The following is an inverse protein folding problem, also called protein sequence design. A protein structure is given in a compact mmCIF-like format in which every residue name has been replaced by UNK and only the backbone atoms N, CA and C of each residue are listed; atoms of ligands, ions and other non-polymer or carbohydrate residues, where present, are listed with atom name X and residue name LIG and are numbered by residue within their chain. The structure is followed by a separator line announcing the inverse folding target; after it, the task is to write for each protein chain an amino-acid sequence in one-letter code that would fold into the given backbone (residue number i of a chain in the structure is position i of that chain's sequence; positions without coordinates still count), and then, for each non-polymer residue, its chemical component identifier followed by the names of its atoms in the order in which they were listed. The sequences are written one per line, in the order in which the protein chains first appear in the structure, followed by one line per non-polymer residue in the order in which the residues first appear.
data_IF_288962168810
#
_entry.id   IF_288962168810
#
_cell.length_a   1.000
_cell.length_b   1.000
_cell.length_c   1.000
_cell.angle_alpha   90.00
_cell.angle_beta   90.00
_cell.angle_gamma   90.00
#
_symmetry.space_group_name_H-M   'P 1'
#
loop_
_entity.id
_entity.type
_entity.pdbx_description
1 polymer ?
#
# COMPACT_ATOMS: atom_id res chain seq x y z
N UNK A 1 11.65 5.07 -21.68
CA UNK A 1 10.37 5.17 -22.40
C UNK A 1 9.75 6.09 -20.66
N UNK A 2 9.47 7.55 -20.72
CA UNK A 2 8.55 7.96 -19.37
C UNK A 2 7.58 8.27 -19.44
N UNK A 3 6.50 7.73 -18.77
CA UNK A 3 4.74 7.90 -18.69
C UNK A 3 4.95 9.06 -18.10
N UNK A 4 4.12 9.80 -18.73
CA UNK A 4 3.91 11.35 -17.83
C UNK A 4 2.76 10.64 -16.69
N UNK A 5 3.08 10.99 -15.61
CA UNK A 5 2.45 10.68 -14.39
C UNK A 5 1.17 11.92 -13.82
N UNK A 6 0.19 11.07 -13.55
CA UNK A 6 -0.86 12.21 -13.04
C UNK A 6 -1.13 12.03 -11.22
N UNK A 7 -1.38 12.94 -10.25
CA UNK A 7 -1.98 12.35 -9.22
C UNK A 7 -3.48 11.79 -9.41
N UNK A 8 -3.74 10.52 -8.96
CA UNK A 8 -5.01 10.27 -8.70
C UNK A 8 -6.08 11.51 -7.69
N UNK A 9 -7.66 11.65 -8.29
CA UNK A 9 -7.87 12.88 -7.60
C UNK A 9 -9.51 11.93 -7.37
N UNK A 10 -10.46 12.86 -6.29
CA UNK A 10 -11.99 11.64 -6.37
C UNK A 10 -12.56 11.04 -7.00
N UNK A 11 -12.39 11.59 -8.61
CA UNK A 11 -12.81 10.74 -9.32
C UNK A 11 -12.31 9.10 -9.84
N UNK A 12 -11.11 9.17 -9.32
CA UNK A 12 -10.19 7.62 -9.79
C UNK A 12 -11.01 6.83 -8.34
N UNK A 13 -11.38 7.41 -7.62
CA UNK A 13 -11.83 6.46 -6.36
C UNK A 13 -13.75 6.03 -6.49
N UNK A 14 -14.43 6.69 -7.37
CA UNK A 14 -15.62 6.54 -7.96
C UNK A 14 -15.90 4.94 -8.09
N UNK A 15 -15.54 4.35 -8.71
CA UNK A 15 -15.95 3.12 -9.29
C UNK A 15 -16.28 1.86 -7.73
N UNK A 16 -15.51 2.46 -6.84
CA UNK A 16 -15.75 1.91 -5.41
C UNK A 16 -17.53 1.73 -4.84
N UNK A 17 -17.70 2.68 -5.31
CA UNK A 17 -19.73 2.93 -4.97
C UNK A 17 -20.19 1.08 -5.30
N UNK A 18 -19.93 1.01 -6.56
CA UNK A 18 -20.38 -0.36 -7.28
C UNK A 18 -18.90 -1.33 -7.15
N UNK A 19 -18.52 -1.51 -6.30
CA UNK A 19 -16.89 -2.16 -6.47
C UNK A 19 -17.39 -3.66 -7.20
N UNK A 20 -18.62 -4.31 -6.29
CA UNK A 20 -18.50 -5.92 -6.54
C UNK A 20 -19.00 -5.81 -8.12
N UNK A 21 -19.50 -4.72 -8.71
CA UNK A 21 -20.17 -5.00 -10.36
C UNK A 21 -18.91 -4.95 -10.93
N UNK A 22 -17.76 -3.86 -10.72
CA UNK A 22 -16.70 -4.17 -11.89
C UNK A 22 -15.99 -5.10 -11.37
N UNK A 23 -15.60 -5.77 -10.15
CA UNK A 23 -14.93 -6.80 -9.94
C UNK A 23 -15.22 -8.15 -10.76
N UNK A 24 -16.46 -8.32 -10.60
CA UNK A 24 -17.18 -9.56 -11.20
C UNK A 24 -16.38 -9.41 -12.87
N UNK A 25 -16.78 -8.43 -13.11
CA UNK A 25 -16.35 -8.39 -14.59
C UNK A 25 -14.67 -8.41 -14.79
N UNK A 26 -13.91 -7.80 -14.37
CA UNK A 26 -12.63 -8.03 -14.17
C UNK A 26 -11.87 -9.53 -14.02
N UNK A 27 -13.01 -10.46 -13.10
CA UNK A 27 -12.71 -11.51 -12.80
C UNK A 27 -12.79 -12.69 -14.07
N UNK A 28 -14.30 -12.30 -14.37
CA UNK A 28 -14.74 -12.94 -15.80
C UNK A 28 -13.81 -12.65 -16.65
N UNK A 29 -13.06 -11.26 -17.24
CA UNK A 29 -12.15 -11.05 -18.21
C UNK A 29 -10.83 -12.01 -18.27
N UNK A 30 -10.35 -11.94 -16.86
CA UNK A 30 -8.57 -12.34 -16.11
C UNK A 30 -9.23 -13.66 -15.97
N UNK A 31 -10.58 -14.83 -16.33
CA UNK A 31 -10.19 -15.95 -16.61
C UNK A 31 -9.76 -16.27 -18.10
N UNK A 32 -9.91 -15.02 -19.34
CA UNK A 32 -9.78 -15.75 -20.44
C UNK A 32 -8.01 -16.13 -20.55
N UNK A 33 -7.79 -17.08 -20.79
CA UNK A 33 -6.52 -17.45 -20.87
C UNK A 33 -5.85 -18.02 -23.04
N UNK A 34 -7.22 -17.51 -23.92
CA UNK A 34 -6.80 -17.73 -25.13
C UNK A 34 -7.54 -16.70 -25.85
N UNK A 35 -6.75 -16.42 -27.70
CA UNK A 35 -7.61 -15.99 -27.79
C UNK A 35 -8.66 -16.57 -28.55
N UNK A 36 -9.48 -16.17 -29.01
CA UNK A 36 -10.82 -16.84 -29.99
C UNK A 36 -10.22 -17.06 -31.68
N UNK A 37 -10.06 -18.05 -32.26
CA UNK A 37 -9.67 -17.83 -33.73
C UNK A 37 -11.20 -17.35 -34.26
N UNK A 38 -10.98 -16.05 -35.19
CA UNK A 38 -12.14 -15.71 -35.77
C UNK A 38 -12.65 -16.72 -36.91
N UNK A 39 -13.45 -17.32 -36.89
CA UNK A 39 -13.87 -18.25 -38.16
C UNK A 39 -14.68 -17.49 -38.74
N UNK A 40 -14.66 -17.17 -39.51
CA UNK A 40 -15.70 -16.13 -40.47
C UNK A 40 -16.76 -17.01 -40.17
N UNK A 41 -17.96 -16.66 -39.76
CA UNK A 41 -19.48 -17.01 -39.96
C UNK A 41 -19.55 -16.93 -41.52
N UNK A 42 -19.92 -17.68 -41.92
CA UNK A 42 -20.62 -17.57 -43.64
C UNK A 42 -21.74 -16.77 -43.11
N UNK A 43 -22.35 -15.80 -44.06
CA UNK A 43 -23.52 -15.34 -44.01
C UNK A 43 -24.66 -15.79 -44.09
N UNK A 44 -25.23 -16.67 -43.07
CA UNK A 44 -26.64 -17.12 -43.12
C UNK A 44 -27.42 -16.27 -43.03
N UNK A 45 -27.68 -15.64 -44.91
CA UNK A 45 -29.28 -15.39 -45.59
C UNK A 45 -29.99 -16.38 -44.36
N UNK A 46 -31.16 -16.39 -43.60
CA UNK A 46 -32.50 -16.72 -43.52
C UNK A 46 -34.06 -15.30 -43.73
N UNK A 47 -33.74 -15.80 -45.20
CA UNK A 47 -35.30 -15.03 -45.41
C UNK A 47 -36.69 -15.57 -45.02
N UNK A 48 -37.00 -14.77 -44.27
CA UNK A 48 -38.11 -14.92 -43.64
C UNK A 48 -38.90 -13.97 -42.62
N UNK A 49 -40.54 -13.45 -43.42
CA UNK A 49 -40.79 -12.25 -43.22
C UNK A 49 -41.16 -11.82 -41.75
N UNK A 50 -41.04 -10.79 -41.00
CA UNK A 50 -41.37 -10.22 -39.86
C UNK A 50 -41.90 -8.67 -39.90
N UNK A 51 -43.21 -9.55 -39.12
CA UNK A 51 -44.27 -8.24 -38.50
C UNK A 51 -43.59 -7.28 -37.71
N UNK A 52 -44.07 -5.79 -38.07
CA UNK A 52 -43.15 -4.63 -37.44
C UNK A 52 -43.58 -5.08 -35.93
N UNK A 53 -42.95 -4.53 -34.89
CA UNK A 53 -42.99 -3.93 -33.90
C UNK A 53 -42.20 -4.35 -32.95
N UNK A 54 -40.94 -4.36 -32.95
CA UNK A 54 -39.70 -4.02 -31.85
C UNK A 54 -37.97 -3.75 -32.83
N UNK A 55 -37.90 -2.62 -33.19
CA UNK A 55 -36.49 -2.38 -33.46
C UNK A 55 -35.36 -2.82 -32.93
N UNK A 56 -35.52 -3.85 -32.63
CA UNK A 56 -34.16 -4.87 -32.31
C UNK A 56 -32.83 -4.50 -32.81
N UNK A 57 -31.85 -3.58 -32.65
CA UNK A 57 -30.58 -3.23 -33.00
C UNK A 57 -29.95 -4.74 -33.05
N UNK A 58 -29.74 -5.38 -34.09
CA UNK A 58 -28.67 -6.37 -34.26
C UNK A 58 -27.55 -5.73 -34.91
N UNK A 59 -26.82 -5.07 -33.73
CA UNK A 59 -24.91 -4.63 -34.12
C UNK A 59 -24.11 -6.08 -34.25
N UNK A 60 -24.22 -6.04 -35.87
CA UNK A 60 -23.09 -7.05 -36.45
C UNK A 60 -22.44 -6.75 -35.12
N UNK A 61 -21.80 -7.54 -34.54
CA UNK A 61 -20.97 -8.02 -33.65
C UNK A 61 -19.14 -8.19 -34.75
N UNK A 62 -19.18 -6.83 -34.05
CA UNK A 62 -17.78 -6.37 -34.92
C UNK A 62 -16.69 -7.17 -34.86
N UNK A 63 -16.14 -8.21 -35.07
CA UNK A 63 -15.13 -9.05 -34.87
C UNK A 63 -13.90 -8.62 -34.56
N UNK A 64 -13.46 -8.21 -33.47
CA UNK A 64 -11.96 -7.66 -33.43
C UNK A 64 -10.73 -8.56 -33.21
N UNK A 65 -10.12 -9.04 -33.70
CA UNK A 65 -8.34 -9.51 -33.79
C UNK A 65 -7.89 -9.32 -32.71
N UNK A 66 -7.71 -9.87 -31.30
CA UNK A 66 -6.59 -8.75 -30.59
C UNK A 66 -5.22 -9.99 -30.94
N UNK A 67 -4.79 -10.57 -32.28
CA UNK A 67 -3.50 -10.99 -32.56
C UNK A 67 -3.15 -9.80 -33.68
N UNK A 68 -3.81 -8.69 -33.89
CA UNK A 68 -3.23 -7.93 -34.56
C UNK A 68 -2.29 -6.78 -33.72
N UNK A 69 -2.30 -7.09 -31.93
CA UNK A 69 -1.31 -6.30 -31.36
C UNK A 69 -0.08 -6.96 -31.44
N UNK A 70 -0.08 -7.83 -31.33
CA UNK A 70 1.22 -8.15 -31.50
C UNK A 70 2.29 -7.65 -32.50
N UNK A 71 2.16 -7.43 -33.48
CA UNK A 71 2.54 -6.32 -34.39
C UNK A 71 3.07 -4.82 -33.96
N UNK A 72 2.64 -4.61 -32.54
CA UNK A 72 2.74 -3.26 -32.38
C UNK A 72 4.19 -3.01 -31.21
N UNK A 73 4.76 -2.21 -31.28
CA UNK A 73 5.96 -2.20 -30.83
C UNK A 73 5.72 -2.09 -29.00
N UNK A 74 3.88 -2.18 -28.23
CA UNK A 74 3.98 -2.37 -27.13
C UNK A 74 4.01 -3.90 -26.59
N UNK A 75 3.87 -5.09 -27.87
CA UNK A 75 3.69 -6.41 -27.43
C UNK A 75 4.58 -6.48 -26.79
N UNK A 76 5.92 -6.57 -27.12
CA UNK A 76 7.28 -6.86 -26.82
C UNK A 76 7.82 -6.37 -25.07
N UNK A 77 6.37 -5.59 -24.74
CA UNK A 77 6.96 -5.14 -23.10
C UNK A 77 5.75 -6.12 -22.79
N UNK A 78 4.85 -6.36 -22.84
CA UNK A 78 3.43 -6.64 -21.68
C UNK A 78 3.23 -8.05 -22.16
N UNK A 79 3.54 -9.13 -21.31
CA UNK A 79 3.49 -10.41 -20.99
C UNK A 79 2.08 -10.66 -21.75
N UNK A 80 1.86 -11.51 -22.92
CA UNK A 80 0.84 -11.90 -23.66
C UNK A 80 0.04 -10.65 -23.97
N UNK A 81 0.20 -10.19 -24.56
CA UNK A 81 -0.46 -8.80 -24.96
C UNK A 81 -1.79 -8.65 -25.87
N UNK A 82 -1.96 -10.23 -26.38
CA UNK A 82 -2.84 -10.62 -27.12
C UNK A 82 -3.94 -11.12 -26.26
N UNK A 83 -3.68 -11.88 -25.10
CA UNK A 83 -5.11 -12.05 -24.19
C UNK A 83 -5.21 -10.88 -23.23
N UNK A 84 -4.05 -9.90 -23.12
CA UNK A 84 -4.46 -8.60 -22.18
C UNK A 84 -5.44 -7.73 -22.90
N UNK A 85 -5.35 -7.50 -24.66
CA UNK A 85 -6.30 -7.32 -25.20
C UNK A 85 -7.91 -7.86 -25.11
N UNK A 86 -7.50 -9.24 -25.58
CA UNK A 86 -8.69 -9.71 -25.21
C UNK A 86 -9.77 -9.71 -23.83
N UNK A 87 -8.70 -9.37 -22.74
CA UNK A 87 -9.25 -9.27 -21.15
C UNK A 87 -10.10 -7.91 -21.67
N UNK A 88 -9.42 -6.79 -21.87
CA UNK A 88 -9.65 -5.52 -22.03
C UNK A 88 -11.10 -5.13 -22.94
N UNK A 89 -11.05 -5.81 -24.22
CA UNK A 89 -12.03 -5.97 -25.36
C UNK A 89 -13.08 -6.59 -24.39
N UNK A 90 -13.02 -7.92 -23.50
CA UNK A 90 -14.32 -8.26 -23.04
C UNK A 90 -15.26 -6.86 -21.65
N UNK A 91 -13.99 -6.75 -20.87
CA UNK A 91 -14.84 -5.37 -19.99
C UNK A 91 -15.22 -4.62 -20.15
N UNK A 92 -14.55 -4.08 -21.60
CA UNK A 92 -14.59 -2.23 -22.29
C UNK A 92 -16.24 -2.75 -23.11
N UNK A 93 -16.25 -4.11 -23.63
CA UNK A 93 -18.01 -3.95 -24.34
C UNK A 93 -18.97 -4.23 -23.66
N UNK A 94 -18.69 -4.97 -21.84
CA UNK A 94 -19.48 -4.71 -21.18
C UNK A 94 -20.17 -3.99 -20.62
N UNK A 95 -18.95 -2.79 -20.03
CA UNK A 95 -19.30 -1.52 -19.70
C UNK A 95 -19.74 -0.84 -20.46
N UNK A 96 -19.36 -0.50 -21.67
CA UNK A 96 -19.80 0.01 -22.78
C UNK A 96 -21.46 0.09 -23.48
N UNK A 97 -21.91 -1.73 -23.13
CA UNK A 97 -23.23 -1.80 -23.34
C UNK A 97 -24.25 -2.20 -22.52
N UNK A 98 -23.66 -1.63 -21.03
CA UNK A 98 -24.56 -2.03 -20.00
C UNK A 98 -25.29 -0.59 -20.32
N UNK A 99 -27.00 -0.59 -20.30
CA UNK A 99 -27.51 0.34 -20.35
C UNK A 99 -28.01 0.74 -18.43
N UNK A 100 -27.95 2.21 -18.03
CA UNK A 100 -28.98 2.40 -16.61
C UNK A 100 -29.69 3.46 -17.15
N UNK A 101 -30.32 4.14 -16.03
CA UNK A 101 -31.12 5.18 -16.11
C UNK A 101 -30.24 7.00 -16.18
N UNK A 102 -28.79 6.89 -16.04
CA UNK A 102 -27.96 7.82 -16.10
C UNK A 102 -26.85 7.59 -17.61
N UNK A 103 -27.39 6.11 -18.44
CA UNK A 103 -26.50 6.20 -19.67
C UNK A 103 -27.11 5.36 -20.68
N UNK A 104 -26.73 5.75 -21.76
CA UNK A 104 -27.02 5.14 -23.14
C UNK A 104 -26.13 3.83 -23.16
N UNK A 105 -26.46 3.30 -24.24
CA UNK A 105 -25.77 2.27 -24.77
C UNK A 105 -25.23 2.66 -25.81
N UNK A 106 -23.17 2.54 -25.59
CA UNK A 106 -22.50 2.86 -26.14
C UNK A 106 -21.62 3.92 -25.12
N UNK A 107 -21.92 4.20 -24.28
CA UNK A 107 -21.12 5.03 -23.40
C UNK A 107 -20.29 4.46 -22.39
N UNK A 108 -19.57 5.63 -21.65
CA UNK A 108 -19.00 5.19 -19.90
C UNK A 108 -18.92 6.39 -19.42
N UNK A 109 -19.24 5.72 -18.11
CA UNK A 109 -20.09 6.56 -17.06
C UNK A 109 -18.55 7.21 -16.67
N UNK A 110 -18.52 8.40 -15.41
CA UNK A 110 -17.40 8.31 -15.22
C UNK A 110 -16.76 7.47 -14.11
N UNK A 111 -17.37 6.23 -13.45
CA UNK A 111 -17.09 5.78 -12.97
C UNK A 111 -16.39 4.14 -13.52
N UNK A 112 -17.34 3.97 -14.89
CA UNK A 112 -16.68 3.03 -15.75
C UNK A 112 -15.23 3.66 -16.20
N UNK A 113 -15.38 4.61 -16.68
CA UNK A 113 -13.59 5.17 -17.21
C UNK A 113 -12.42 5.07 -15.77
N UNK A 114 -12.68 5.90 -14.80
CA UNK A 114 -12.07 5.15 -13.74
C UNK A 114 -11.98 3.76 -13.48
N UNK A 115 -12.17 2.70 -13.13
CA UNK A 115 -12.00 1.50 -13.39
C UNK A 115 -11.33 1.21 -14.28
N UNK A 116 -11.79 1.40 -14.94
CA UNK A 116 -10.50 0.89 -16.58
C UNK A 116 -9.21 1.55 -16.77
N UNK A 117 -9.47 3.17 -16.23
CA UNK A 117 -7.76 3.44 -16.02
C UNK A 117 -7.39 2.68 -14.62
N UNK A 118 -7.94 2.01 -13.65
CA UNK A 118 -7.29 1.28 -12.40
C UNK A 118 -6.79 0.23 -12.79
N UNK A 119 -7.71 -0.35 -13.69
CA UNK A 119 -7.26 -1.55 -13.79
C UNK A 119 -6.28 -1.68 -14.78
N UNK A 120 -6.21 -0.80 -16.10
CA UNK A 120 -5.03 -0.91 -16.81
C UNK A 120 -4.02 -0.51 -16.02
N UNK A 121 -3.67 0.81 -15.12
CA UNK A 121 -2.56 0.74 -14.05
C UNK A 121 -2.26 -0.52 -13.63
N UNK A 122 -3.13 -1.43 -13.12
CA UNK A 122 -2.66 -2.38 -12.49
C UNK A 122 -1.85 -3.53 -13.40
N UNK A 123 -2.87 -3.44 -14.90
CA UNK A 123 -1.83 -4.90 -15.44
C UNK A 123 -0.89 -4.39 -16.02
N UNK A 124 -0.76 -3.05 -16.26
CA UNK A 124 0.47 -2.82 -17.45
C UNK A 124 1.66 -2.17 -16.63
N UNK A 125 1.23 -2.62 -14.95
CA UNK A 125 2.81 -2.09 -14.25
C UNK A 125 3.64 -3.96 -14.24
N UNK A 126 5.09 -4.04 -14.48
CA UNK A 126 6.11 -5.00 -13.94
C UNK A 126 5.75 -5.34 -12.46
N UNK A 127 7.03 -5.81 -12.23
CA UNK A 127 7.24 -6.42 -10.48
C UNK A 127 7.80 -5.27 -9.71
N UNK A 128 8.06 -3.96 -10.35
CA UNK A 128 8.76 -3.02 -9.50
C UNK A 128 7.69 -1.96 -9.09
N UNK A 129 6.17 -2.15 -9.82
CA UNK A 129 5.10 -1.28 -9.66
C UNK A 129 5.61 -0.10 -10.62
N UNK A 130 6.24 -0.15 -11.95
CA UNK A 130 6.75 0.93 -12.73
C UNK A 130 5.77 0.00 -14.20
N UNK A 131 5.25 1.03 -14.77
CA UNK A 131 4.71 0.82 -16.02
C UNK A 131 5.74 0.33 -17.00
N UNK A 132 5.14 -0.40 -17.59
CA UNK A 132 6.37 -0.96 -18.58
C UNK A 132 5.45 -0.18 -20.05
N UNK A 133 4.39 -0.29 -20.16
CA UNK A 133 3.41 1.09 -21.24
C UNK A 133 2.59 1.83 -20.27
N UNK A 134 2.13 2.97 -21.21
CA UNK A 134 1.48 3.97 -20.62
C UNK A 134 0.23 3.43 -20.99
N UNK A 135 -0.47 4.01 -19.62
CA UNK A 135 -2.45 3.35 -20.07
C UNK A 135 -2.47 3.97 -21.31
N UNK A 136 -2.74 4.83 -21.68
CA UNK A 136 -2.86 5.94 -23.29
C UNK A 136 -2.46 5.33 -24.18
N UNK A 137 -1.12 5.47 -23.80
CA UNK A 137 -0.61 4.33 -25.33
C UNK A 137 -0.92 3.14 -25.71
N UNK A 138 -1.05 2.40 -24.63
CA UNK A 138 -2.12 1.29 -24.43
C UNK A 138 -3.70 1.36 -25.47
N UNK A 139 -4.18 2.05 -24.99
CA UNK A 139 -5.50 2.50 -25.65
C UNK A 139 -5.46 2.88 -26.72
N UNK A 140 -4.46 3.69 -27.53
CA UNK A 140 -4.45 4.20 -28.92
C UNK A 140 -3.84 3.04 -29.52
N UNK A 141 -3.31 2.36 -29.07
CA UNK A 141 -2.81 0.62 -30.47
C UNK A 141 -3.77 0.21 -30.57
N UNK A 142 -5.00 -0.15 -28.75
CA UNK A 142 -6.35 -0.55 -29.54
C UNK A 142 -7.27 0.09 -30.34
N UNK A 143 -7.57 1.39 -30.20
CA UNK A 143 -7.94 2.31 -31.71
C UNK A 143 -7.35 2.28 -32.72
N UNK A 144 -6.21 2.45 -32.89
CA UNK A 144 -5.67 2.06 -34.01
C UNK A 144 -6.14 0.73 -35.00
N UNK A 145 -6.06 -0.27 -34.37
CA UNK A 145 -5.94 -1.90 -34.67
C UNK A 145 -7.95 -1.47 -34.96
N UNK A 146 -8.91 -1.09 -33.94
CA UNK A 146 -9.97 -0.87 -34.84
C UNK A 146 -10.90 0.36 -34.20
N UNK A 147 -11.16 1.02 -34.50
CA UNK A 147 -11.50 2.33 -34.33
C UNK A 147 -13.37 3.01 -33.99
N UNK A 148 -13.64 1.12 -34.85
CA UNK A 148 -15.28 1.15 -34.88
C UNK A 148 -15.41 0.33 -33.82
N UNK A 149 -14.86 -0.47 -33.33
CA UNK A 149 -15.03 -1.48 -32.00
C UNK A 149 -14.60 -0.04 -30.63
N UNK A 150 -13.20 0.38 -30.59
CA UNK A 150 -12.77 1.01 -29.15
C UNK A 150 -13.46 2.85 -30.19
N UNK A 151 -14.72 3.04 -30.20
CA UNK A 151 -15.77 4.24 -30.37
C UNK A 151 -15.30 5.69 -29.38
N UNK A 152 -15.17 5.22 -28.31
CA UNK A 152 -15.79 5.98 -27.08
C UNK A 152 -14.42 6.91 -26.74
N UNK A 153 -14.57 7.96 -27.47
CA UNK A 153 -13.43 8.61 -27.74
C UNK A 153 -13.27 9.82 -26.08
N UNK A 154 -14.14 9.77 -25.11
CA UNK A 154 -14.14 10.29 -23.94
C UNK A 154 -12.96 10.15 -23.02
N UNK A 155 -13.20 8.15 -23.41
CA UNK A 155 -12.36 7.48 -22.11
C UNK A 155 -10.97 7.73 -22.70
N UNK A 156 -10.27 8.10 -23.78
CA UNK A 156 -8.91 8.41 -24.11
C UNK A 156 -8.69 9.65 -23.10
N UNK A 157 -9.61 10.52 -22.59
CA UNK A 157 -9.55 11.67 -22.02
C UNK A 157 -9.24 11.39 -20.03
N UNK A 158 -9.97 10.58 -20.09
CA UNK A 158 -10.29 9.61 -18.88
C UNK A 158 -8.71 9.00 -18.37
N UNK A 159 -7.94 8.13 -19.36
CA UNK A 159 -6.91 6.83 -19.15
C UNK A 159 -5.82 8.24 -18.72
N UNK A 160 -5.50 7.95 -17.34
CA UNK A 160 -3.65 8.50 -17.39
C UNK A 160 -2.91 7.82 -16.42
N UNK A 161 -1.51 7.70 -16.30
CA UNK A 161 -0.50 7.37 -15.99
C UNK A 161 -0.90 7.37 -13.81
N UNK A 162 -1.41 6.39 -13.15
CA UNK A 162 -1.63 7.15 -11.72
C UNK A 162 -0.12 7.00 -11.22
N UNK A 163 0.06 8.32 -10.26
CA UNK A 163 1.44 8.29 -9.52
C UNK A 163 1.87 6.85 -9.06
N UNK A 164 2.83 6.27 -8.82
CA UNK A 164 3.59 5.09 -7.86
C UNK A 164 2.47 4.96 -6.54
N UNK A 165 2.82 6.21 -5.78
CA UNK A 165 1.79 6.37 -4.62
C UNK A 165 0.61 6.36 -4.82
N UNK A 166 -0.75 6.98 -5.47
CA UNK A 166 -2.04 6.79 -5.72
C UNK A 166 -2.35 5.53 -6.56
N UNK A 167 -1.59 4.86 -7.48
CA UNK A 167 -1.81 3.80 -7.45
C UNK A 167 -1.44 2.52 -6.26
N UNK A 168 -0.37 2.73 -5.38
CA UNK A 168 -0.22 1.84 -4.22
C UNK A 168 -1.87 2.14 -3.24
N UNK A 169 -2.00 3.40 -3.21
CA UNK A 169 -3.21 3.60 -2.23
C UNK A 169 -4.49 2.79 -2.61
N UNK A 170 -5.13 2.97 -4.19
CA UNK A 170 -6.25 2.67 -4.52
C UNK A 170 -5.95 1.33 -4.74
N UNK A 171 -5.14 0.56 -4.87
CA UNK A 171 -4.52 -0.93 -4.80
C UNK A 171 -4.85 -1.58 -3.27
N UNK A 172 -4.78 -0.73 -2.31
CA UNK A 172 -4.85 -1.02 -0.97
C UNK A 172 -6.26 -0.92 -0.76
N UNK A 173 -6.97 -0.19 -1.44
CA UNK A 173 -8.59 0.16 -0.93
C UNK A 173 -9.22 -1.23 -1.95
N UNK A 174 -8.58 -1.24 -3.29
CA UNK A 174 -9.08 -2.32 -3.84
C UNK A 174 -9.55 -3.76 -2.82
N UNK A 175 -7.73 -4.02 -2.34
CA UNK A 175 -7.70 -5.42 -1.62
C UNK A 175 -8.69 -5.51 -0.26
N UNK A 176 -8.96 -4.20 0.43
CA UNK A 176 -10.24 -3.96 1.41
C UNK A 176 -11.25 -4.35 0.89
N UNK A 177 -11.83 -3.69 -0.31
CA UNK A 177 -13.32 -4.12 -1.00
C UNK A 177 -13.41 -5.66 -0.96
N UNK A 178 -12.10 -5.76 -1.41
CA UNK A 178 -12.48 -7.23 -2.22
C UNK A 178 -12.54 -8.34 -1.07
N UNK A 179 -11.57 -8.01 0.38
CA UNK A 179 -11.58 -8.93 1.59
C UNK A 179 -13.29 -8.41 2.10
N UNK A 180 -13.69 -7.35 1.76
CA UNK A 180 -14.82 -7.12 2.54
C UNK A 180 -15.97 -7.97 1.82
N UNK A 181 -16.04 -8.21 0.43
CA UNK A 181 -16.66 -8.58 -0.34
C UNK A 181 -16.52 -10.58 0.69
N UNK A 182 -15.52 -11.32 0.51
CA UNK A 182 -15.60 -12.11 0.74
C UNK A 182 -15.86 -12.28 2.20
N UNK A 183 -15.45 -11.88 2.94
CA UNK A 183 -16.18 -11.60 4.67
C UNK A 183 -17.97 -11.62 4.20
N UNK A 184 -18.70 -10.73 3.66
CA UNK A 184 -20.27 -10.91 3.70
C UNK A 184 -20.49 -12.04 3.14
N UNK A 185 -19.90 -12.75 1.44
CA UNK A 185 -20.07 -14.52 1.20
C UNK A 185 -19.99 -15.30 2.73
N UNK A 186 -19.03 -15.10 3.16
CA UNK A 186 -19.31 -15.83 4.90
C UNK A 186 -20.42 -15.50 5.33
N UNK A 187 -21.16 -14.75 5.93
CA UNK A 187 -22.22 -14.76 6.33
C UNK A 187 -23.41 -14.94 5.45
N UNK A 188 -23.54 -15.23 4.30
CA UNK A 188 -24.55 -15.80 3.39
C UNK A 188 -24.69 -16.68 4.24
N UNK A 189 -26.63 -16.88 3.97
CA UNK A 189 -27.51 -17.87 4.43
C UNK A 189 -27.14 -19.30 3.89
N UNK A 190 -26.98 -20.32 4.83
CA UNK A 190 -27.00 -21.63 4.16
C UNK A 190 -25.71 -22.08 3.51
N UNK A 191 -24.43 -21.33 3.73
CA UNK A 191 -23.36 -21.38 3.32
C UNK A 191 -22.51 -22.25 4.51
N UNK A 192 -21.56 -23.25 3.20
CA UNK A 192 -21.10 -24.84 4.03
C UNK A 192 -20.03 -24.46 5.41
N UNK A 193 -20.25 -24.82 6.44
CA UNK A 193 -19.24 -24.62 7.82
C UNK A 193 -17.68 -24.10 7.34
N UNK A 194 -17.71 -24.80 6.85
CA UNK A 194 -15.84 -24.29 6.01
C UNK A 194 -15.82 -22.46 5.91
N UNK A 195 -16.70 -22.70 5.22
CA UNK A 195 -16.76 -21.02 4.88
C UNK A 195 -16.82 -19.78 5.74
N UNK A 196 -17.97 -20.57 6.54
CA UNK A 196 -18.51 -19.81 7.77
C UNK A 196 -17.56 -19.60 8.71
N UNK A 197 -16.71 -20.77 8.84
CA UNK A 197 -15.40 -20.55 9.97
C UNK A 197 -14.19 -19.08 9.64
N UNK A 198 -13.94 -19.54 7.88
CA UNK A 198 -13.27 -18.32 7.43
C UNK A 198 -13.75 -17.09 8.15
N UNK A 199 -14.75 -16.41 8.75
CA UNK A 199 -15.37 -15.12 8.88
C UNK A 199 -14.24 -14.54 9.98
N UNK A 200 -13.95 -15.02 11.08
CA UNK A 200 -13.26 -14.49 11.60
C UNK A 200 -12.02 -14.47 11.73
N UNK A 201 -11.13 -15.00 10.43
CA UNK A 201 -10.09 -15.16 9.90
C UNK A 201 -9.87 -13.77 9.22
N UNK A 202 -11.07 -13.80 8.17
CA UNK A 202 -10.58 -12.51 6.90
C UNK A 202 -10.99 -11.60 7.46
N UNK A 203 -12.06 -11.05 8.91
CA UNK A 203 -12.70 -9.93 9.32
C UNK A 203 -10.77 -9.54 9.87
N UNK A 204 -10.36 -10.33 10.82
CA UNK A 204 -9.17 -9.83 11.43
C UNK A 204 -8.15 -9.71 10.56
N UNK A 205 -7.79 -10.14 8.95
CA UNK A 205 -6.79 -10.11 8.34
C UNK A 205 -7.46 -8.41 7.40
N UNK A 206 -8.90 -8.42 7.24
CA UNK A 206 -9.11 -6.77 6.93
C UNK A 206 -9.13 -5.80 7.47
N UNK A 207 -9.25 -5.59 9.22
CA UNK A 207 -8.84 -4.95 9.90
C UNK A 207 -7.63 -4.93 10.12
N UNK A 208 -6.06 -5.54 9.78
CA UNK A 208 -5.17 -5.71 9.97
C UNK A 208 -4.53 -4.60 8.50
N UNK A 209 -5.07 -5.26 7.46
CA UNK A 209 -4.77 -4.70 6.30
C UNK A 209 -5.22 -3.18 6.48
N UNK A 210 -6.62 -2.61 6.56
CA UNK A 210 -7.05 -1.39 6.98
C UNK A 210 -6.14 -0.26 8.08
N UNK A 211 -5.60 -0.96 8.89
CA UNK A 211 -4.66 -0.14 9.43
C UNK A 211 -3.41 0.20 8.68
N UNK A 212 -3.08 -1.09 7.98
CA UNK A 212 -1.46 -0.98 7.46
C UNK A 212 -2.08 0.28 6.33
N UNK A 213 -3.18 0.55 5.68
CA UNK A 213 -3.16 1.07 4.74
C UNK A 213 -3.16 2.25 4.87
N UNK A 214 -3.72 2.97 6.19
CA UNK A 214 -3.81 4.39 6.48
C UNK A 214 -2.77 4.56 7.11
N UNK A 215 -1.49 3.99 7.65
CA UNK A 215 -0.80 4.08 8.17
C UNK A 215 1.08 4.56 7.01
N UNK A 216 0.34 3.31 5.71
CA UNK A 216 1.38 3.29 4.78
C UNK A 216 0.86 4.60 3.90
N UNK A 217 -0.09 5.62 3.74
CA UNK A 217 -0.71 6.64 3.15
C UNK A 217 0.59 7.77 3.31
N UNK A 218 1.55 7.93 2.52
CA UNK A 218 2.60 9.28 3.09
C UNK A 218 2.33 10.34 2.04
N UNK A 219 2.13 11.30 2.52
CA UNK A 219 2.31 13.02 1.86
C UNK A 219 0.69 13.27 1.61
N UNK A 220 0.09 13.63 0.68
CA UNK A 220 -1.21 14.11 0.27
C UNK A 220 -2.03 13.36 0.22
N UNK A 221 -3.08 12.55 1.35
CA UNK A 221 -3.85 11.42 1.09
C UNK A 221 -5.45 11.93 1.35
N UNK A 222 -5.55 13.25 1.05
CA UNK A 222 -7.21 13.60 1.12
C UNK A 222 -8.01 12.56 0.40
N UNK A 223 -8.02 12.57 -0.82
CA UNK A 223 -9.10 11.72 -1.30
C UNK A 223 -8.73 10.17 -0.90
N UNK A 224 -8.03 9.65 -0.73
CA UNK A 224 -7.35 8.41 -0.10
C UNK A 224 -8.54 7.83 1.20
N UNK A 225 -7.92 9.04 1.88
CA UNK A 225 -8.64 9.47 3.40
C UNK A 225 -10.17 9.55 3.50
N UNK A 226 -10.63 10.24 2.53
CA UNK A 226 -12.13 10.56 1.80
C UNK A 226 -12.97 8.64 1.85
N UNK A 227 -12.03 7.90 0.75
CA UNK A 227 -12.46 6.94 0.84
C UNK A 227 -12.35 5.74 1.53
N UNK A 228 -11.42 5.72 2.24
CA UNK A 228 -11.39 4.84 3.64
C UNK A 228 -12.53 5.25 4.45
N UNK A 229 -12.70 6.20 4.34
CA UNK A 229 -13.97 6.55 5.63
C UNK A 229 -15.34 6.32 5.11
N UNK A 230 -15.41 5.92 3.69
CA UNK A 230 -16.45 5.57 2.68
C UNK A 230 -16.82 4.20 3.22
N UNK A 231 -15.51 3.25 2.87
CA UNK A 231 -15.30 1.97 2.82
C UNK A 231 -15.21 1.11 4.39
N UNK A 232 -15.37 2.17 5.60
CA UNK A 232 -15.63 2.10 6.58
C UNK A 232 -16.69 1.88 6.91
N UNK A 233 -17.64 2.85 6.61
CA UNK A 233 -19.10 3.42 6.40
C UNK A 233 -19.96 2.20 6.00
N UNK A 234 -19.26 1.88 4.87
CA UNK A 234 -19.85 0.72 3.62
C UNK A 234 -19.69 -0.64 4.68
N UNK A 235 -18.69 -1.20 5.26
CA UNK A 235 -17.91 -2.02 5.84
C UNK A 235 -18.91 -2.10 7.22
N UNK A 236 -19.50 -1.09 8.45
CA UNK A 236 -19.82 -1.32 9.34
C UNK A 236 -21.31 -1.50 8.53
N UNK A 237 -22.03 -1.23 7.49
CA UNK A 237 -23.45 -0.84 7.48
C UNK A 237 -23.59 -2.29 6.59
N UNK A 238 -22.96 -2.83 5.92
CA UNK A 238 -23.41 -4.33 5.19
C UNK A 238 -23.09 -5.37 6.02
N UNK A 239 -21.98 -5.59 7.06
CA UNK A 239 -21.38 -6.36 7.78
C UNK A 239 -21.84 -6.35 8.90
N UNK A 240 -22.38 -5.38 9.38
CA UNK A 240 -22.88 -5.38 10.73
C UNK A 240 -24.07 -5.70 11.10
N UNK A 241 -25.16 -5.83 9.80
CA UNK A 241 -26.49 -6.06 10.20
C UNK A 241 -26.36 -7.74 10.01
N UNK A 242 -25.13 -7.80 8.95
CA UNK A 242 -25.26 -9.99 8.38
C UNK A 242 -25.04 -9.83 9.85
N UNK A 243 -23.86 -9.73 10.65
CA UNK A 243 -23.35 -10.60 11.61
C UNK A 243 -23.97 -11.02 13.04
N UNK A 244 -24.78 -10.13 12.86
CA UNK A 244 -25.81 -10.48 14.28
C UNK A 244 -26.90 -11.63 13.88
N UNK A 245 -26.68 -12.25 12.86
CA UNK A 245 -27.60 -12.51 12.44
C UNK A 245 -26.73 -14.71 12.54
N UNK A 246 -25.64 -14.40 12.05
CA UNK A 246 -24.41 -15.43 12.15
C UNK A 246 -23.72 -15.77 13.46
N UNK A 247 -24.04 -17.44 13.15
CA UNK A 247 -23.40 -17.55 14.74
C UNK A 247 -21.71 -17.91 14.58
N UNK A 248 -21.23 -17.85 13.35
CA UNK A 248 -19.53 -18.54 13.37
C UNK A 248 -18.63 -16.72 13.65
N UNK A 249 -19.52 -15.42 13.30
CA UNK A 249 -19.05 -14.42 13.23
C UNK A 249 -19.33 -13.71 13.94
N UNK A 250 -19.16 -14.00 15.73
CA UNK A 250 -19.64 -13.41 16.62
C UNK A 250 -18.55 -12.20 17.27
N UNK A 251 -17.26 -11.62 16.73
CA UNK A 251 -16.89 -10.47 17.09
C UNK A 251 -17.20 -9.24 16.44
N UNK A 252 -18.10 -8.37 17.65
CA UNK A 252 -18.79 -7.37 17.01
C UNK A 252 -17.81 -5.83 16.90
N UNK A 253 -16.49 -6.24 18.01
CA UNK A 253 -15.36 -5.10 17.65
C UNK A 253 -14.31 -5.07 16.54
N UNK A 254 -14.26 -6.50 15.58
CA UNK A 254 -13.71 -6.26 14.33
C UNK A 254 -14.49 -6.11 13.45
N UNK A 255 -15.90 -5.69 13.44
CA UNK A 255 -16.96 -5.14 12.85
C UNK A 255 -16.52 -3.84 12.43
N UNK A 256 -15.90 -2.97 13.68
CA UNK A 256 -15.68 -1.46 14.67
C UNK A 256 -14.50 -1.31 13.64
N UNK A 257 -14.26 -0.76 12.76
CA UNK A 257 -12.83 0.10 11.84
C UNK A 257 -12.62 1.42 12.71
N UNK A 258 -11.28 1.22 13.36
CA UNK A 258 -11.23 2.70 14.04
C UNK A 258 -11.31 3.88 12.56
N UNK A 259 -11.46 5.42 13.44
CA UNK A 259 -11.21 6.00 12.55
C UNK A 259 -9.83 6.33 12.28
N UNK A 260 -9.59 6.66 10.77
CA UNK A 260 -7.83 6.81 9.98
C UNK A 260 -6.96 7.70 11.26
N UNK A 261 -7.42 9.18 11.70
CA UNK A 261 -7.15 9.79 12.81
C UNK A 261 -6.86 9.13 14.20
N UNK A 262 -7.35 7.79 14.68
CA UNK A 262 -7.00 7.12 15.78
C UNK A 262 -6.22 6.31 15.51
N UNK A 263 -6.12 5.30 14.11
CA UNK A 263 -5.05 4.93 13.85
C UNK A 263 -3.97 5.53 13.85
N UNK A 264 -3.87 6.80 12.65
CA UNK A 264 -2.70 7.69 12.79
C UNK A 264 -2.16 7.95 14.72
N UNK A 265 -3.19 8.14 15.00
CA UNK A 265 -2.39 8.73 16.73
C UNK A 265 -1.68 7.71 17.51
N UNK A 266 -2.40 6.45 17.37
CA UNK A 266 -2.01 5.25 17.80
C UNK A 266 -0.50 4.86 17.21
N UNK A 267 -0.43 4.57 16.30
CA UNK A 267 1.07 4.32 15.50
C UNK A 267 2.51 5.10 15.71
N UNK A 268 1.63 6.58 15.92
CA UNK A 268 2.97 7.30 16.22
C UNK A 268 2.88 7.46 17.58
N UNK A 269 2.26 6.85 18.35
CA UNK A 269 2.60 6.79 19.40
C UNK A 269 3.75 5.53 20.12
N UNK A 270 3.32 4.64 19.21
CA UNK A 270 3.89 3.09 19.30
C UNK A 270 5.18 2.95 18.67
N UNK A 271 5.18 4.12 18.19
CA UNK A 271 6.77 4.29 17.37
C UNK A 271 7.20 5.41 18.08
N UNK A 272 6.48 6.47 18.49
CA UNK A 272 7.13 7.22 19.77
C UNK A 272 7.73 6.22 21.24
N UNK A 273 7.06 5.25 21.72
CA UNK A 273 6.89 4.39 22.51
C UNK A 273 8.66 3.40 22.30
N UNK A 274 8.25 2.70 21.36
CA UNK A 274 9.84 2.15 20.63
C UNK A 274 10.72 2.66 20.71
N UNK A 275 11.12 3.93 20.06
CA UNK A 275 11.99 4.77 20.33
C UNK A 275 12.68 4.98 21.28
N UNK A 276 11.89 5.51 22.68
CA UNK A 276 11.84 6.22 23.55
C UNK A 276 12.59 4.90 24.26
N UNK A 277 12.25 3.64 24.34
CA UNK A 277 12.05 2.45 25.02
C UNK A 277 13.51 2.45 24.16
N UNK A 278 14.54 1.77 23.17
CA UNK A 278 14.98 1.68 22.77
C UNK A 278 16.47 2.89 22.94
N UNK A 279 15.96 4.08 22.84
CA UNK A 279 16.86 5.70 23.72
C UNK A 279 17.42 5.28 25.11
N UNK A 280 16.41 4.64 26.26
CA UNK A 280 16.44 4.81 27.18
C UNK A 280 16.29 3.81 28.17
N UNK A 281 16.04 2.39 27.83
CA UNK A 281 16.04 1.36 27.97
C UNK A 281 17.45 0.43 27.91
N UNK A 282 17.92 1.19 26.87
CA UNK A 282 19.07 0.30 25.95
C UNK A 282 20.54 0.87 26.99
N UNK A 283 20.94 1.98 27.41
CA UNK A 283 21.69 2.79 27.97
C UNK A 283 21.67 2.28 29.09
N UNK A 284 20.51 2.41 29.86
CA UNK A 284 19.92 1.58 30.82
C UNK A 284 20.38 0.50 31.41
N UNK A 285 20.32 -0.27 30.61
CA UNK A 285 20.40 -1.73 30.82
C UNK A 285 22.38 -2.03 30.14
N UNK A 286 22.67 -1.35 29.45
CA UNK A 286 24.42 -1.45 28.93
C UNK A 286 25.54 -1.02 30.36
N UNK A 287 24.46 -0.19 31.39
CA UNK A 287 25.36 0.92 32.31
C UNK A 287 24.79 -0.40 33.41
N UNK A 288 23.34 -0.75 33.48
CA UNK A 288 23.41 -1.98 34.51
C UNK A 288 24.35 -3.21 34.28
N UNK A 289 24.26 -3.55 33.61
CA UNK A 289 25.42 -4.92 33.20
C UNK A 289 26.53 -4.53 33.06
N UNK A 290 27.04 -3.42 32.40
CA UNK A 290 28.87 -3.20 33.03
C UNK A 290 29.03 -2.96 34.83
N UNK A 291 27.85 -2.76 35.30
CA UNK A 291 27.60 -2.78 37.03
C UNK A 291 28.07 -4.04 36.78
N UNK A 292 26.91 -4.77 37.05
CA UNK A 292 27.02 -6.07 37.59
C UNK A 292 28.45 -6.97 37.08
N UNK A 293 28.63 -7.21 36.24
CA UNK A 293 30.04 -8.03 35.12
C UNK A 293 31.50 -6.80 35.52
N UNK A 294 31.74 -6.53 36.38
CA UNK A 294 32.92 -5.67 36.13
C UNK A 294 34.15 -6.48 35.93
N UNK A 295 34.45 -7.63 36.45
CA UNK A 295 35.48 -8.06 36.31
C UNK A 295 35.71 -9.29 34.86
N UNK A 296 34.03 -9.22 34.34
CA UNK A 296 34.54 -9.65 32.91
C UNK A 296 34.80 -9.11 31.66
N UNK A 297 34.56 -7.79 32.25
CA UNK A 297 34.81 -6.39 31.15
C UNK A 297 36.54 -5.42 31.73
N UNK A 298 37.32 -6.36 32.76
CA UNK A 298 38.12 -6.14 32.85
C UNK A 298 39.36 -5.76 31.21
N UNK A 299 39.46 -6.69 30.54
CA UNK A 299 39.93 -6.38 29.04
C UNK A 299 40.07 -4.81 28.27
N UNK A 300 38.59 -4.90 28.08
CA UNK A 300 38.31 -3.74 27.09
C UNK A 300 38.34 -2.65 28.07
N UNK A 301 37.93 -2.25 29.71
CA UNK A 301 37.90 -0.74 30.44
C UNK A 301 39.25 -0.49 30.11
N UNK A 302 40.54 -1.50 30.23
CA UNK A 302 41.86 -1.15 30.44
C UNK A 302 42.47 0.08 28.82
N UNK A 303 41.84 -0.77 28.19
CA UNK A 303 41.95 -0.34 26.61
C UNK A 303 41.17 0.78 26.34
N UNK A 304 40.03 1.11 26.44
CA UNK A 304 39.91 2.16 26.60
C UNK A 304 40.44 3.49 27.46
N UNK A 305 40.48 3.15 28.88
CA UNK A 305 41.15 3.81 29.59
C UNK A 305 42.85 4.56 29.06
N UNK A 306 43.30 3.55 28.51
CA UNK A 306 44.67 4.05 27.73
C UNK A 306 44.46 4.76 26.55
N UNK A 307 43.58 4.62 26.02
CA UNK A 307 43.48 5.45 25.17
C UNK A 307 43.26 6.93 25.17
N UNK A 308 41.99 7.16 26.00
CA UNK A 308 41.54 8.32 26.78
C UNK A 308 43.05 9.27 27.73
N UNK A 309 43.72 8.20 28.08
CA UNK A 309 45.55 8.67 28.71
C UNK A 309 46.06 8.88 27.63
N UNK A 310 46.03 8.37 26.46
CA UNK A 310 46.59 8.58 25.16
C UNK A 310 46.44 9.88 24.84
N UNK A 311 45.39 10.14 24.32
CA UNK A 311 44.72 11.72 23.99
C UNK A 311 45.37 12.79 24.83
N UNK A 312 45.19 12.60 26.24
CA UNK A 312 45.61 13.60 27.07
C UNK A 312 46.93 14.29 26.99
N UNK A 313 47.89 12.94 26.61
CA UNK A 313 49.08 13.31 26.74
C UNK A 313 49.49 13.92 25.21
N UNK A 314 48.75 14.07 24.22
CA UNK A 314 48.63 14.34 22.54
C UNK A 314 48.34 15.99 22.82
N UNK A 315 47.84 16.38 24.16
CA UNK A 315 47.16 17.93 24.54
C UNK A 315 47.84 18.50 24.96
N UNK A 316 49.20 17.88 25.72
CA UNK A 316 49.96 18.87 27.06
C UNK A 316 51.87 18.38 26.59
N UNK A 317 51.98 17.82 25.19
CA UNK A 317 53.24 18.24 24.66
C UNK A 317 53.59 19.37 23.94
N UNK A 318 54.11 20.36 24.74
CA UNK A 318 54.33 21.37 24.66
C UNK A 318 55.95 21.52 24.71
N UNK A 319 56.45 21.65 23.92
CA UNK A 319 58.27 21.33 24.49
C UNK A 319 58.91 22.64 23.84
N UNK A 320 60.25 23.13 24.94
CA UNK A 320 60.59 24.06 24.61
C UNK A 320 60.71 25.09 25.86
N UNK A 321 61.61 24.22 26.82
CA UNK A 321 63.37 25.27 27.15
C UNK A 321 63.27 26.29 27.49
N UNK A 322 64.23 27.28 28.14
CA UNK A 322 65.11 26.15 29.75
C UNK A 322 65.20 28.14 30.65
N UNK A 323 65.62 27.74 31.55
CA UNK A 323 66.19 28.88 32.20
C UNK A 323 67.14 28.26 33.62
N UNK A 324 68.13 27.66 33.96
CA UNK A 324 69.11 27.55 34.97
C UNK A 324 69.06 28.02 35.97
N UNK A 325 69.94 27.32 36.93
CA UNK A 325 70.88 27.78 38.13
C UNK A 325 70.12 27.62 39.64
N UNK A 326 70.11 26.71 40.23
CA UNK A 326 71.02 26.41 41.43
C UNK A 326 69.88 26.28 42.61
N UNK A 327 69.64 25.51 43.69
CA UNK A 327 70.45 24.63 44.32
C UNK A 327 70.81 24.37 45.52
N UNK A 328 71.19 23.36 46.32
CA UNK A 328 71.00 22.44 47.20
C UNK A 328 69.80 21.98 48.23
N UNK A 329 69.74 20.78 48.67
CA UNK A 329 70.01 19.99 49.77
C UNK A 329 68.84 20.36 50.70
N UNK A 330 68.37 19.10 51.36
CA UNK A 330 69.29 17.73 51.38
C UNK A 330 67.72 16.72 51.87
N UNK A 331 67.77 15.25 51.66
CA UNK A 331 67.66 14.34 52.07
C UNK A 331 67.61 14.30 53.53
N UNK A 332 66.43 14.21 54.64
CA UNK A 332 66.83 12.88 55.47
C UNK A 332 65.60 12.91 56.95
N UNK A 333 65.21 11.74 56.73
CA UNK A 333 64.79 10.98 57.90
C UNK A 333 63.93 11.46 58.87
N UNK A 334 62.97 10.11 59.18
CA UNK A 334 62.33 10.01 60.17
C UNK A 334 62.03 10.13 61.60
N UNK A 335 61.07 10.63 61.78
CA UNK A 335 61.12 10.00 63.10
C UNK A 335 59.10 9.92 63.88
N UNK A 336 57.97 9.40 63.68
CA UNK A 336 57.19 9.78 65.24
C UNK A 336 57.22 10.45 66.24
N UNK A 337 55.85 10.35 66.43
CA UNK A 337 55.47 11.24 67.82
C UNK A 337 54.19 12.24 67.77
N UNK A 338 52.98 10.71 67.84
CA UNK A 338 52.08 11.52 68.48
C UNK A 338 50.69 12.59 68.60
N UNK A 339 50.12 11.78 68.77
CA UNK A 339 48.52 12.46 69.27
C UNK A 339 48.13 13.97 70.10
N UNK A 340 47.09 14.53 69.05
CA UNK A 340 46.34 15.55 70.04
C UNK A 340 45.52 15.99 68.95
N UNK A 341 44.08 15.53 69.47
CA UNK A 341 42.45 15.91 69.13
C UNK A 341 42.38 17.24 69.48
N UNK A 342 41.60 17.90 68.63
CA UNK A 342 40.93 19.53 68.97
C UNK A 342 39.60 19.49 68.40
N UNK A 343 38.71 19.33 69.90
CA UNK A 343 37.38 19.60 70.17
C UNK A 343 36.83 21.06 69.68
N UNK A 344 36.19 21.52 69.12
CA UNK A 344 35.81 22.72 68.59
C UNK A 344 34.17 22.34 69.12
N UNK A 345 33.99 23.86 70.30
CA UNK A 345 32.86 24.42 70.90
C UNK A 345 32.19 25.34 70.19
N UNK A 346 30.73 25.64 70.14
CA UNK A 346 30.06 26.81 69.57
C UNK A 346 30.26 28.02 70.84
N UNK A 347 30.33 29.18 70.67
CA UNK A 347 29.34 30.11 71.12
C UNK A 347 29.22 31.07 70.82
N UNK A 348 27.42 31.49 70.81
CA UNK A 348 26.41 32.02 70.39
C UNK A 348 26.63 33.56 71.10
N UNK A 349 26.50 34.51 70.70
CA UNK A 349 25.72 36.10 71.66
C UNK A 349 24.86 37.03 70.05
#
# INVERSE_FOLDING_TARGET
MTCETKKADKESYGFFESFDYYVRHAENAESINSVKEIIPSEEKYMGGDIDFDEEMCYRADIEVSCNEILDNDISNKIQSSNILCEQFKNIYNKLSNWQTKEKNSGELCNNDSAFLNYWLNDKLRGNNNDLVVCVKEFYQVLRKMNGQYFKIETLEDKLYNMTKHDFENIKKLYELYYTKSKISESLGRDIPPELSALCLRRAKECYKKYKEAIINCRGDCSDFYSAIIDFKNKYKNDLILESENTSSCKYKELFLLPHYNAVLREHKNVQIIRNTALSVLFPVFAVLFMLIFPDRLTPFSKSVLEKIKRTKYILFDDGERDSELLSYTSDNYYSIGDQQEYNISYYSV
#
